data_IF_363663387792
#
_entry.id   IF_363663387792
#
_cell.length_a   1.000
_cell.length_b   1.000
_cell.length_c   1.000
_cell.angle_alpha   90.00
_cell.angle_beta   90.00
_cell.angle_gamma   90.00
#
_symmetry.space_group_name_H-M   'P 1'
#
loop_
_entity.id
_entity.type
_entity.pdbx_description
1 polymer ?
#
# COMPACT_ATOMS: atom_id res chain seq x y z
N UNK A 1 30.40 -24.12 -1.53
CA UNK A 1 29.46 -23.75 -0.50
C UNK A 1 28.38 -23.43 -1.35
N UNK A 2 27.30 -23.59 -0.59
CA UNK A 2 25.64 -23.29 -1.27
C UNK A 2 24.93 -21.68 -0.74
N UNK A 3 25.28 -20.94 -1.45
CA UNK A 3 25.07 -19.64 -0.85
C UNK A 3 23.37 -19.69 -1.07
N UNK A 4 23.29 -20.10 0.14
CA UNK A 4 21.57 -19.92 0.21
C UNK A 4 20.88 -18.47 0.03
N UNK A 5 20.50 -18.77 -1.21
CA UNK A 5 19.72 -17.31 -1.39
C UNK A 5 18.74 -17.27 -0.28
N UNK A 6 19.12 -16.59 0.80
CA UNK A 6 17.66 -16.23 1.82
C UNK A 6 16.51 -15.68 0.67
N UNK A 7 15.60 -15.86 0.82
CA UNK A 7 14.23 -15.80 0.09
C UNK A 7 13.55 -14.99 1.08
N UNK A 8 13.42 -13.50 1.04
CA UNK A 8 13.03 -12.77 1.93
C UNK A 8 11.40 -12.54 1.51
N UNK A 9 10.69 -12.58 2.25
CA UNK A 9 9.18 -12.41 2.43
C UNK A 9 9.21 -11.09 1.97
N UNK A 10 7.78 -10.08 1.21
CA UNK A 10 7.91 -8.51 0.83
C UNK A 10 6.90 -8.56 0.93
N UNK A 11 5.97 -7.27 0.62
CA UNK A 11 4.51 -6.94 0.08
C UNK A 11 4.65 -5.36 -0.49
N UNK A 12 4.75 -5.22 -1.35
CA UNK A 12 4.47 -4.15 -2.41
C UNK A 12 3.11 -3.33 -1.95
N UNK A 13 3.23 -2.29 -1.59
CA UNK A 13 1.66 -1.60 -0.99
C UNK A 13 1.58 -0.25 -1.82
N UNK A 14 1.20 0.95 -0.96
CA UNK A 14 1.17 1.73 -1.95
C UNK A 14 0.65 2.37 -3.30
N UNK A 15 1.49 3.30 -3.81
CA UNK A 15 0.55 3.57 -4.97
C UNK A 15 0.96 3.25 -6.71
N UNK A 16 2.15 2.30 -6.17
CA UNK A 16 2.72 0.85 -7.22
C UNK A 16 1.69 0.49 -6.70
N UNK A 17 1.16 -0.33 -5.76
CA UNK A 17 -0.07 -1.73 -5.51
C UNK A 17 -1.04 -1.20 -6.45
N UNK A 18 -1.68 -0.02 -6.38
CA UNK A 18 -2.46 0.96 -6.66
C UNK A 18 -2.85 1.10 -8.42
N UNK A 19 -1.29 1.12 -8.59
CA UNK A 19 -1.46 0.77 -10.07
C UNK A 19 -1.60 -0.52 -10.86
N UNK A 20 -1.30 -1.13 -9.98
CA UNK A 20 -1.00 -2.84 -10.47
C UNK A 20 -3.00 -3.04 -10.24
N UNK A 21 -3.07 -2.87 -9.40
CA UNK A 21 -4.83 -3.01 -9.18
C UNK A 21 -5.70 -1.99 -10.37
N UNK A 22 -5.05 -1.71 -11.38
CA UNK A 22 -6.24 -1.21 -12.28
C UNK A 22 -5.90 0.58 -11.91
N UNK A 23 -5.50 1.31 -11.31
CA UNK A 23 -5.72 2.61 -11.57
C UNK A 23 -4.26 2.99 -11.42
N UNK A 24 -3.94 3.85 -12.74
CA UNK A 24 -2.79 3.97 -13.52
C UNK A 24 -2.59 5.42 -12.67
N UNK A 25 -1.89 6.19 -11.74
CA UNK A 25 -0.87 7.28 -11.47
C UNK A 25 0.13 7.12 -11.16
N UNK A 26 0.93 8.24 -11.07
CA UNK A 26 2.09 8.96 -10.73
C UNK A 26 2.66 8.78 -9.23
N UNK A 27 3.68 7.96 -8.90
CA UNK A 27 4.27 7.32 -7.74
C UNK A 27 5.24 7.47 -7.97
N UNK A 28 6.20 8.63 -6.62
CA UNK A 28 7.41 8.75 -6.45
C UNK A 28 8.93 7.68 -6.14
N UNK A 29 7.93 6.93 -4.95
CA UNK A 29 8.44 5.79 -4.54
C UNK A 29 7.85 4.43 -4.28
N UNK A 30 8.60 3.32 -4.14
CA UNK A 30 7.61 2.26 -3.55
C UNK A 30 7.72 2.11 -2.33
N UNK A 31 6.56 1.28 -1.86
CA UNK A 31 6.16 1.32 -0.40
C UNK A 31 6.55 -0.43 0.03
N UNK A 32 7.34 -0.92 0.46
CA UNK A 32 7.11 -2.06 0.77
C UNK A 32 7.24 -2.83 2.51
N UNK A 33 5.73 -3.64 2.46
CA UNK A 33 5.82 -4.32 3.94
C UNK A 33 7.08 -5.05 3.99
N UNK A 34 8.06 -5.29 4.88
CA UNK A 34 8.49 -6.38 5.26
C UNK A 34 8.86 -6.93 6.60
N UNK A 35 9.09 -8.18 7.11
CA UNK A 35 8.97 -8.68 8.67
C UNK A 35 10.10 -8.31 9.17
N UNK A 36 11.47 -7.58 8.86
CA UNK A 36 12.22 -6.92 9.66
C UNK A 36 12.83 -5.43 8.56
N UNK A 37 13.33 -4.47 9.24
CA UNK A 37 13.56 -3.39 8.46
C UNK A 37 14.88 -3.16 8.02
N UNK A 38 15.29 -3.84 9.38
CA UNK A 38 16.79 -3.55 9.66
C UNK A 38 17.80 -4.66 8.56
N UNK A 39 17.17 -5.41 8.66
CA UNK A 39 17.76 -6.64 8.07
C UNK A 39 17.35 -6.32 6.51
N UNK A 40 16.26 -5.44 5.90
CA UNK A 40 15.89 -5.24 4.53
C UNK A 40 16.68 -3.91 4.07
N UNK A 41 17.16 -3.22 5.16
CA UNK A 41 18.00 -2.34 4.67
C UNK A 41 19.18 -2.74 4.27
N UNK A 42 20.06 -3.87 5.32
CA UNK A 42 21.36 -4.29 4.92
C UNK A 42 21.35 -4.95 4.08
N UNK A 43 20.21 -5.92 3.50
CA UNK A 43 20.02 -6.42 1.86
C UNK A 43 20.49 -5.58 0.94
N UNK A 44 19.65 -4.38 0.98
CA UNK A 44 19.18 -3.26 -0.12
C UNK A 44 21.05 -2.55 -0.10
N UNK A 45 21.18 -2.55 0.94
CA UNK A 45 22.69 -1.55 1.16
C UNK A 45 23.83 -2.44 -0.14
N UNK A 46 23.71 -3.71 -0.07
CA UNK A 46 24.48 -4.62 -0.62
C UNK A 46 23.80 -4.44 -2.09
N UNK A 47 22.56 -4.32 -2.40
CA UNK A 47 22.56 -3.97 -3.84
C UNK A 47 22.13 -2.57 -4.13
N UNK A 48 23.12 -2.01 -4.01
CA UNK A 48 23.20 -0.51 -4.48
C UNK A 48 22.51 0.73 -4.06
N UNK A 49 21.50 0.30 -3.06
CA UNK A 49 20.69 0.97 -1.95
C UNK A 49 21.34 1.40 -1.30
N UNK A 50 21.48 3.28 -1.37
CA UNK A 50 21.73 3.94 -0.11
C UNK A 50 20.79 4.83 1.10
N UNK A 51 21.28 4.46 1.98
CA UNK A 51 20.19 4.74 3.36
C UNK A 51 20.21 6.43 2.92
N UNK A 52 18.55 7.00 3.27
CA UNK A 52 18.66 8.76 3.56
C UNK A 52 18.56 9.19 4.20
N UNK A 53 19.69 10.34 4.21
CA UNK A 53 19.59 10.86 5.92
C UNK A 53 18.14 11.38 6.46
N UNK A 54 18.04 10.87 7.94
CA UNK A 54 17.23 11.38 8.74
C UNK A 54 15.72 10.35 8.52
N UNK A 55 16.22 9.10 7.34
CA UNK A 55 15.09 8.18 7.41
C UNK A 55 15.54 7.40 7.58
N UNK A 56 15.14 6.21 9.34
CA UNK A 56 16.12 4.50 9.04
C UNK A 56 15.09 3.81 8.29
N UNK A 57 13.96 4.22 7.62
CA UNK A 57 12.71 3.54 7.13
C UNK A 57 12.66 3.53 5.49
N UNK A 58 13.86 4.61 4.88
CA UNK A 58 13.64 4.89 3.25
C UNK A 58 14.92 4.87 2.91
N UNK A 59 15.43 4.27 1.77
CA UNK A 59 16.66 3.94 1.10
C UNK A 59 16.31 4.10 -0.53
N UNK A 60 17.24 4.75 -1.22
CA UNK A 60 16.98 5.03 -2.29
C UNK A 60 18.12 4.71 -3.26
N UNK A 61 17.99 3.86 -4.67
CA UNK A 61 18.42 3.36 -5.21
C UNK A 61 19.65 4.42 -6.10
N UNK A 62 20.84 4.06 -5.79
CA UNK A 62 21.83 5.08 -6.54
C UNK A 62 22.09 4.98 -8.18
N UNK A 63 21.24 4.36 -8.56
CA UNK A 63 21.13 4.72 -10.42
C UNK A 63 20.10 5.15 -10.56
N UNK A 64 19.33 4.88 -10.10
CA UNK A 64 17.66 5.16 -10.77
C UNK A 64 16.97 5.86 -10.07
N UNK A 65 17.83 6.13 -8.54
CA UNK A 65 17.03 7.83 -7.70
C UNK A 65 15.66 7.08 -7.15
N UNK A 66 15.29 5.69 -7.63
CA UNK A 66 13.95 5.00 -6.94
C UNK A 66 13.88 5.49 -5.42
N UNK A 67 13.09 6.18 -4.93
CA UNK A 67 12.89 6.05 -2.98
C UNK A 67 12.11 4.49 -2.99
N UNK A 68 12.84 3.74 -1.84
CA UNK A 68 12.05 2.68 -1.23
C UNK A 68 11.62 3.19 0.20
N UNK A 69 9.94 3.10 0.78
CA UNK A 69 9.77 3.01 1.61
C UNK A 69 9.49 1.66 2.39
N UNK A 70 11.18 0.83 3.27
CA UNK A 70 10.11 0.32 4.42
C UNK A 70 9.51 -0.09 5.66
N UNK A 71 8.11 -0.62 5.62
CA UNK A 71 7.94 -0.55 6.55
C UNK A 71 7.73 -2.02 7.56
N UNK A 72 7.39 -2.02 8.63
CA UNK A 72 7.38 -2.65 9.52
C UNK A 72 5.84 -3.65 8.95
N UNK A 73 6.15 -5.05 8.94
CA UNK A 73 5.24 -6.25 8.88
C UNK A 73 4.10 -6.02 10.64
N UNK A 74 3.15 -5.79 10.75
CA UNK A 74 2.44 -5.77 12.10
C UNK A 74 2.72 -4.76 12.74
N UNK A 75 3.17 -3.94 12.14
CA UNK A 75 3.22 -2.56 12.56
C UNK A 75 2.34 -1.67 12.28
N UNK A 76 1.36 -0.53 13.01
CA UNK A 76 0.64 0.42 12.82
C UNK A 76 0.61 1.05 11.48
N UNK A 77 -0.77 1.08 10.73
CA UNK A 77 -1.11 1.93 9.56
C UNK A 77 -1.34 3.24 9.78
N UNK A 78 0.04 4.05 10.30
CA UNK A 78 -0.13 5.40 10.86
C UNK A 78 -1.73 5.31 12.21
N UNK A 79 -1.89 6.59 12.56
CA UNK A 79 -2.79 6.42 14.23
C UNK A 79 -4.02 5.43 13.15
N UNK A 80 -4.00 5.15 12.54
CA UNK A 80 -5.56 4.31 11.73
C UNK A 80 -5.65 2.91 12.65
N UNK A 81 -6.87 2.32 12.64
CA UNK A 81 -7.16 1.13 13.25
C UNK A 81 -6.72 -0.02 12.72
N UNK A 82 -6.15 -0.56 11.51
CA UNK A 82 -5.70 -1.30 11.72
C UNK A 82 -3.81 -1.45 11.41
N UNK A 83 -3.24 -2.62 11.46
CA UNK A 83 -1.90 -2.70 11.17
C UNK A 83 -1.96 -3.54 9.72
N UNK A 84 -0.42 -3.19 9.68
CA UNK A 84 0.20 -3.96 8.07
C UNK A 84 0.02 -5.37 8.10
N UNK A 85 -0.22 -5.79 6.96
CA UNK A 85 0.03 -7.60 7.57
C UNK A 85 1.24 -8.16 7.17
N UNK A 86 1.40 -9.32 7.91
CA UNK A 86 2.73 -9.82 7.90
C UNK A 86 2.99 -10.61 6.36
N UNK A 87 3.81 -10.12 5.67
CA UNK A 87 4.28 -11.10 4.70
C UNK A 87 4.81 -12.42 4.86
N UNK A 88 3.92 -13.19 4.84
CA UNK A 88 4.31 -14.89 5.08
C UNK A 88 4.76 -15.39 3.83
N UNK A 89 4.46 -14.67 2.30
CA UNK A 89 4.91 -15.79 1.11
C UNK A 89 6.32 -15.77 1.16
N UNK A 90 6.74 -16.48 1.07
CA UNK A 90 8.67 -16.67 0.33
C UNK A 90 7.89 -16.52 -0.85
N UNK A 91 8.21 -15.68 -1.84
CA UNK A 91 8.42 -15.95 -3.05
C UNK A 91 9.91 -15.62 -3.83
N UNK A 92 10.23 -15.57 -5.28
CA UNK A 92 11.33 -15.52 -5.65
C UNK A 92 11.07 -13.85 -6.32
N UNK A 93 9.85 -13.56 -6.42
CA UNK A 93 9.20 -12.43 -6.65
C UNK A 93 8.66 -11.22 -5.58
N UNK A 94 8.70 -9.98 -5.38
CA UNK A 94 7.90 -9.47 -4.35
C UNK A 94 6.18 -9.81 -4.62
N UNK A 95 5.63 -10.18 -3.95
CA UNK A 95 4.61 -9.96 -3.79
C UNK A 95 3.31 -8.69 -4.08
N UNK A 96 2.16 -8.16 -4.37
CA UNK A 96 1.98 -6.79 -4.56
C UNK A 96 0.36 -6.95 -3.84
N UNK A 97 0.30 -6.20 -2.97
CA UNK A 97 -0.61 -6.38 -2.45
C UNK A 97 -2.39 -6.59 -2.89
N UNK A 98 -2.96 -7.49 -3.03
CA UNK A 98 -4.26 -7.59 -3.21
C UNK A 98 -5.34 -6.77 -3.11
N UNK A 99 -6.20 -6.43 -4.08
CA UNK A 99 -7.33 -5.49 -3.91
C UNK A 99 -7.97 -5.13 -2.18
N UNK A 100 -8.11 -6.04 -1.77
CA UNK A 100 -8.97 -6.24 -0.49
C UNK A 100 -7.63 -5.23 0.80
N UNK A 101 -6.54 -5.94 0.62
CA UNK A 101 -5.22 -5.31 1.64
C UNK A 101 -5.11 -4.49 1.30
N UNK A 102 -5.22 -3.70 -0.11
CA UNK A 102 -4.49 -2.71 -0.53
C UNK A 102 -5.82 -1.58 -0.08
N UNK A 103 -7.16 -1.78 0.11
CA UNK A 103 -8.17 -0.59 0.29
C UNK A 103 -8.32 -0.90 1.85
N UNK A 104 -8.19 -1.83 2.44
CA UNK A 104 -7.74 -1.99 3.61
C UNK A 104 -6.89 -1.12 4.35
N UNK A 105 -5.74 -0.72 4.04
CA UNK A 105 -4.52 -0.15 4.34
C UNK A 105 -5.07 1.06 3.92
N UNK A 106 -5.76 1.57 3.16
CA UNK A 106 -5.77 2.68 2.23
C UNK A 106 -6.83 3.33 3.39
N UNK A 107 -7.83 2.71 3.69
CA UNK A 107 -8.87 3.82 4.35
C UNK A 107 -8.38 3.40 5.89
N UNK A 108 -7.04 2.60 6.35
CA UNK A 108 -6.99 2.49 8.04
C UNK A 108 -6.28 3.70 7.83
N UNK A 109 -4.96 4.35 6.87
CA UNK A 109 -4.58 5.48 6.54
C UNK A 109 -5.36 6.73 6.88
N UNK A 110 -6.49 6.66 5.97
CA UNK A 110 -7.04 7.82 6.20
C UNK A 110 -7.71 8.51 7.41
N UNK A 111 -8.43 7.07 7.60
CA UNK A 111 -9.37 7.08 9.28
C UNK A 111 -8.28 7.85 10.18
N UNK A 112 -6.95 7.26 10.64
CA UNK A 112 -6.12 8.08 11.18
C UNK A 112 -5.67 9.63 10.72
N UNK A 113 -5.45 9.85 9.97
CA UNK A 113 -5.39 11.20 9.38
C UNK A 113 -6.16 12.00 8.17
N UNK A 114 -7.05 12.12 8.27
CA UNK A 114 -8.04 12.71 7.24
C UNK A 114 -7.47 13.70 6.26
N UNK A 115 -7.08 14.56 7.33
CA UNK A 115 -6.46 16.07 6.66
C UNK A 115 -5.23 15.53 5.54
N UNK A 116 -4.49 14.76 6.06
CA UNK A 116 -3.04 14.65 5.35
C UNK A 116 -3.31 13.46 4.03
N UNK A 117 -4.28 12.67 4.48
CA UNK A 117 -3.94 11.34 3.88
C UNK A 117 -5.56 11.51 2.77
N UNK A 118 -5.78 12.99 2.09
CA UNK A 118 -6.82 12.59 1.16
C UNK A 118 -6.35 11.82 -0.29
N UNK A 119 -5.24 11.52 -0.14
CA UNK A 119 -4.78 11.03 -1.75
C UNK A 119 -5.09 9.18 -1.59
N UNK A 120 -5.13 9.17 -0.16
CA UNK A 120 -5.44 7.11 0.43
C UNK A 120 -6.95 6.87 -0.15
N UNK A 121 -7.84 8.35 0.12
CA UNK A 121 -9.17 8.05 0.23
C UNK A 121 -9.35 8.34 -1.69
N UNK A 122 -8.44 9.05 -2.56
CA UNK A 122 -8.87 8.81 -3.60
C UNK A 122 -8.63 7.72 -4.79
N UNK A 123 -7.62 7.31 -4.18
CA UNK A 123 -6.98 6.21 -4.50
C UNK A 123 -8.38 4.72 -4.21
N UNK A 124 -8.85 4.96 -2.96
CA UNK A 124 -9.90 3.85 -2.90
C UNK A 124 -11.12 4.15 -4.14
N UNK A 125 -11.62 5.48 -4.16
CA UNK A 125 -12.60 5.54 -5.13
C UNK A 125 -11.67 5.45 -6.30
N UNK A 126 -10.84 5.44 -7.03
CA UNK A 126 -10.40 5.07 -7.81
C UNK A 126 -10.52 3.57 -8.25
N UNK A 127 -10.08 2.86 -7.58
CA UNK A 127 -9.85 1.56 -7.32
C UNK A 127 -11.28 1.15 -7.13
N UNK A 128 -12.57 1.69 -6.58
CA UNK A 128 -13.96 1.62 -6.69
C UNK A 128 -14.42 1.37 -8.18
N UNK A 129 -13.98 2.11 -8.87
CA UNK A 129 -14.15 2.46 -10.64
C UNK A 129 -13.47 1.45 -11.00
N UNK A 130 -12.45 1.64 -11.20
CA UNK A 130 -11.37 0.59 -11.70
C UNK A 130 -11.69 -0.83 -11.83
N UNK A 131 -12.10 -1.36 -10.51
CA UNK A 131 -12.51 -2.46 -10.63
C UNK A 131 -13.89 -2.46 -10.03
N UNK A 132 -14.78 -2.31 -10.98
CA UNK A 132 -15.93 -2.17 -10.58
C UNK A 132 -16.45 -2.84 -9.13
N UNK A 133 -16.39 -2.88 -8.21
CA UNK A 133 -15.89 -2.84 -6.55
C UNK A 133 -17.92 -3.06 -6.15
N UNK A 134 -18.17 -4.07 -5.87
CA UNK A 134 -19.82 -4.11 -5.08
C UNK A 134 -19.63 -3.46 -3.71
N UNK A 135 -21.12 -2.55 -3.29
CA UNK A 135 -21.15 -2.26 -1.67
C UNK A 135 -20.99 -3.03 -0.89
N UNK A 136 -21.14 -4.46 -1.16
CA UNK A 136 -20.80 -5.06 0.26
C UNK A 136 -19.16 -5.98 -0.14
N UNK A 137 -18.16 -5.63 -0.46
CA UNK A 137 -17.08 -5.89 -0.92
C UNK A 137 -16.31 -6.36 0.66
N UNK A 138 -15.67 -7.51 0.94
CA UNK A 138 -15.32 -7.89 2.56
C UNK A 138 -14.69 -6.97 2.33
N UNK A 139 -14.48 -6.40 3.74
CA UNK A 139 -13.44 -5.77 4.25
C UNK A 139 -13.50 -6.21 5.79
N UNK A 140 -11.99 -5.72 6.43
CA UNK A 140 -11.63 -5.86 7.82
C UNK A 140 -13.21 -4.78 8.67
N UNK A 141 -13.98 -5.15 9.53
CA UNK A 141 -15.04 -4.00 10.28
C UNK A 141 -14.64 -2.97 10.93
N UNK A 142 -13.17 -2.85 10.43
CA UNK A 142 -12.96 -1.09 11.25
C UNK A 142 -12.86 -0.46 10.61
N UNK A 143 -13.08 -0.67 8.93
CA UNK A 143 -12.90 0.27 7.33
C UNK A 143 -14.21 0.10 6.78
N UNK A 144 -14.77 -1.12 7.18
CA UNK A 144 -16.02 -0.85 6.15
C UNK A 144 -16.72 -0.39 6.19
N UNK A 145 -17.02 0.31 7.41
CA UNK A 145 -18.12 1.16 7.65
C UNK A 145 -17.87 2.53 6.44
N UNK A 146 -16.67 3.10 6.62
CA UNK A 146 -16.34 4.07 5.81
C UNK A 146 -16.25 3.64 4.31
N UNK A 147 -15.75 2.50 3.54
CA UNK A 147 -15.71 2.28 2.72
C UNK A 147 -17.57 1.83 2.15
N UNK A 148 -18.29 1.34 3.04
CA UNK A 148 -20.12 1.64 2.66
C UNK A 148 -20.10 3.12 2.08
N UNK A 149 -19.91 4.34 2.55
CA UNK A 149 -20.03 5.45 3.20
C UNK A 149 -19.21 6.12 1.51
N UNK A 150 -18.30 6.05 1.95
CA UNK A 150 -17.65 6.54 0.10
C UNK A 150 -18.24 5.60 -1.01
N UNK A 151 -18.60 4.57 -0.97
CA UNK A 151 -19.26 4.02 -2.30
C UNK A 151 -20.75 4.43 -2.67
N UNK A 152 -21.58 4.27 -1.45
CA UNK A 152 -22.88 5.36 -1.11
C UNK A 152 -22.72 6.27 -2.47
N UNK A 153 -21.53 7.67 -1.59
CA UNK A 153 -21.31 8.93 -2.50
C UNK A 153 -21.63 9.00 -3.15
N UNK A 154 -20.55 8.01 -4.20
CA UNK A 154 -19.69 8.09 -5.17
C UNK A 154 -20.95 7.38 -5.90
N UNK A 155 -21.71 6.73 -6.07
CA UNK A 155 -23.29 6.13 -6.72
C UNK A 155 -24.20 6.92 -6.61
N UNK A 156 -24.06 7.56 -5.60
CA UNK A 156 -25.21 9.00 -5.94
C UNK A 156 -24.78 10.38 -6.70
N UNK A 157 -23.34 10.69 -6.93
CA UNK A 157 -22.50 11.14 -7.68
C UNK A 157 -23.04 10.95 -9.50
N UNK A 158 -22.51 9.29 -9.36
CA UNK A 158 -22.62 8.71 -10.97
C UNK A 158 -24.43 8.86 -11.28
N UNK A 159 -25.26 8.63 -10.19
CA UNK A 159 -26.65 8.68 -10.72
C UNK A 159 -27.03 10.45 -11.45
N UNK A 160 -26.68 11.06 -10.21
CA UNK A 160 -26.45 12.66 -10.43
C UNK A 160 -26.19 13.34 -11.77
N UNK A 161 -24.83 12.60 -12.02
CA UNK A 161 -24.44 13.49 -13.64
C UNK A 161 -24.93 12.57 -15.03
N UNK A 162 -25.62 11.48 -14.48
CA UNK A 162 -25.89 10.42 -15.70
C UNK A 162 -28.01 10.92 -16.33
N UNK A 163 -28.02 11.93 -15.64
CA UNK A 163 -29.33 12.53 -15.34
C UNK A 163 -29.54 13.57 -16.18
N UNK A 164 -28.36 14.28 -16.88
CA UNK A 164 -29.05 15.66 -17.53
C UNK A 164 -28.61 15.57 -19.28
#
# INVERSE_FOLDING_TARGET
MCSRRRIYSSLIVGGYAVQENGYARFTSNVDIVVPNVAEARDVLSIKGFRENPGSSMTVTDRISKVEVVLLPGGGSVGPGPLKLPLPIAVSPQPNIADLRTLVEIKLSSYLGSPMSRNQDLSDVIALIKANQMPENFELNSAVSPKYAEVWSELKHEERSSSGN
#
